data_IF_062868510437
#
_entry.id   IF_062868510437
#
_cell.length_a   1.000
_cell.length_b   1.000
_cell.length_c   1.000
_cell.angle_alpha   90.00
_cell.angle_beta   90.00
_cell.angle_gamma   90.00
#
_symmetry.space_group_name_H-M   'P 1'
#
loop_
_entity.id
_entity.type
_entity.pdbx_description
1 polymer ?
#
# COMPACT_ATOMS: atom_id res chain seq x y z
N UNK A 1 28.96 -3.95 -61.20
CA UNK A 1 28.16 -3.82 -60.16
C UNK A 1 28.59 -3.11 -58.84
N UNK A 2 28.48 -2.21 -58.49
CA UNK A 2 29.44 -1.90 -57.58
C UNK A 2 28.18 -1.44 -56.30
N UNK A 3 28.46 -2.36 -55.33
CA UNK A 3 28.64 -1.75 -53.91
C UNK A 3 27.80 -2.13 -52.37
N UNK A 4 28.85 -2.28 -51.76
CA UNK A 4 28.81 -1.67 -49.90
C UNK A 4 27.83 -3.19 -49.29
N UNK A 5 28.91 -4.16 -48.84
CA UNK A 5 28.09 -4.64 -47.61
C UNK A 5 27.84 -3.51 -46.68
N UNK A 6 26.48 -3.63 -46.25
CA UNK A 6 25.65 -2.55 -44.83
C UNK A 6 26.57 -3.09 -43.83
N UNK A 7 27.26 -1.82 -43.17
CA UNK A 7 27.93 -1.82 -41.49
C UNK A 7 26.95 -2.04 -40.77
N UNK A 8 27.44 -2.95 -40.15
CA UNK A 8 26.65 -3.69 -38.73
C UNK A 8 27.36 -2.05 -37.89
N UNK A 9 26.20 -1.56 -37.61
CA UNK A 9 26.34 -0.66 -35.94
C UNK A 9 24.54 -0.51 -35.71
N UNK A 10 24.40 -0.71 -35.21
CA UNK A 10 23.35 -0.70 -34.27
C UNK A 10 23.39 -0.87 -33.10
N UNK A 11 24.05 -0.82 -31.75
CA UNK A 11 23.95 -0.63 -30.59
C UNK A 11 22.94 -0.12 -30.04
N UNK A 12 22.23 -0.67 -29.17
CA UNK A 12 21.26 -0.15 -28.05
C UNK A 12 20.44 -0.72 -27.42
N UNK A 13 21.13 -1.87 -26.26
CA UNK A 13 20.94 -2.69 -25.42
C UNK A 13 20.64 -1.88 -24.05
N UNK A 14 20.07 -0.79 -23.95
CA UNK A 14 20.24 0.33 -22.80
C UNK A 14 18.64 0.36 -22.56
N UNK A 15 18.07 -0.98 -22.51
CA UNK A 15 16.56 -0.47 -22.22
C UNK A 15 16.33 -0.89 -20.48
N UNK A 16 16.86 0.10 -19.55
CA UNK A 16 16.77 -0.33 -18.33
C UNK A 16 15.51 -0.20 -17.87
N UNK A 17 14.72 -1.03 -18.54
CA UNK A 17 13.46 -1.47 -17.72
C UNK A 17 13.75 -1.64 -15.70
N UNK A 18 13.86 -0.05 -14.81
CA UNK A 18 13.82 -0.52 -13.57
C UNK A 18 12.46 -0.92 -13.44
N UNK A 19 12.62 -2.02 -12.74
CA UNK A 19 11.29 -3.02 -12.23
C UNK A 19 11.15 -2.23 -10.97
N UNK A 20 9.99 -0.97 -11.28
CA UNK A 20 9.60 -0.12 -9.89
C UNK A 20 8.84 -1.19 -8.94
N UNK A 21 9.68 -1.58 -8.14
CA UNK A 21 9.07 -2.57 -7.46
C UNK A 21 7.71 -1.60 -6.69
N UNK A 22 6.12 -2.19 -7.16
CA UNK A 22 5.36 -1.91 -6.45
C UNK A 22 4.96 -2.34 -4.99
N UNK A 23 5.21 -1.84 -4.28
CA UNK A 23 5.03 -2.26 -2.93
C UNK A 23 3.56 -1.33 -2.79
N UNK A 24 2.86 -3.12 -3.14
CA UNK A 24 0.74 -3.50 -2.71
C UNK A 24 1.12 -3.62 -1.38
N UNK A 25 0.41 -2.63 -0.94
CA UNK A 25 -0.29 -3.00 0.51
C UNK A 25 -1.51 -3.17 0.14
N UNK A 26 -2.22 -4.15 0.35
CA UNK A 26 -3.58 -4.95 0.29
C UNK A 26 -4.40 -5.19 1.56
N UNK A 27 -5.20 -4.32 1.92
CA UNK A 27 -5.99 -4.76 3.49
C UNK A 27 -7.38 -4.99 3.12
N UNK A 28 -8.40 -5.66 3.91
CA UNK A 28 -10.26 -5.72 4.33
C UNK A 28 -9.95 -5.37 5.11
N UNK A 29 -11.22 -4.43 4.99
CA UNK A 29 -12.42 -3.66 6.30
C UNK A 29 -13.76 -4.18 6.34
N UNK A 30 -13.75 -4.23 7.89
CA UNK A 30 -15.43 -4.74 7.98
C UNK A 30 -15.46 -3.86 9.05
N UNK A 31 -16.19 -2.91 8.98
CA UNK A 31 -16.78 -2.20 10.20
C UNK A 31 -17.90 -2.91 10.33
N UNK A 32 -18.47 -2.32 11.94
CA UNK A 32 -19.63 -3.00 12.27
C UNK A 32 -20.17 -1.66 13.17
N UNK A 33 -20.89 -1.71 14.28
CA UNK A 33 -21.98 -0.57 15.04
C UNK A 33 -20.96 0.14 15.71
N UNK A 34 -19.71 -0.99 16.20
CA UNK A 34 -18.81 -0.07 17.34
C UNK A 34 -17.44 -0.91 17.51
N UNK A 35 -17.41 -1.37 15.81
CA UNK A 35 -16.18 -1.63 15.48
C UNK A 35 -15.65 -1.72 14.31
N UNK A 36 -14.29 -1.93 14.03
CA UNK A 36 -13.58 -2.50 13.02
C UNK A 36 -12.64 -3.65 12.92
N UNK A 37 -12.86 -4.33 11.76
CA UNK A 37 -11.84 -5.60 11.88
C UNK A 37 -10.83 -5.16 10.53
N UNK A 38 -9.74 -4.82 10.27
CA UNK A 38 -8.74 -4.99 9.52
C UNK A 38 -8.21 -6.23 9.41
N UNK A 39 -8.13 -7.09 7.99
CA UNK A 39 -7.08 -7.99 7.95
C UNK A 39 -5.94 -7.06 6.63
N UNK A 40 -4.63 -7.86 6.87
CA UNK A 40 -4.05 -7.33 6.09
C UNK A 40 -3.91 -8.65 5.28
N UNK A 41 -4.33 -8.51 4.26
CA UNK A 41 -4.28 -9.15 3.05
C UNK A 41 -2.86 -9.95 2.02
N UNK A 42 -2.22 -8.60 2.12
CA UNK A 42 -0.93 -8.45 1.05
C UNK A 42 0.13 -6.75 1.59
N UNK A 43 1.54 -7.39 1.47
CA UNK A 43 2.41 -6.30 1.70
C UNK A 43 3.45 -6.98 1.69
N UNK A 44 4.68 -6.26 0.83
CA UNK A 44 5.97 -6.53 0.84
C UNK A 44 6.92 -6.29 2.32
N UNK A 45 6.57 -5.35 3.33
CA UNK A 45 7.00 -5.43 4.40
C UNK A 45 6.49 -6.77 5.33
N UNK A 46 5.42 -7.86 5.20
CA UNK A 46 5.30 -8.76 5.87
C UNK A 46 4.16 -8.06 6.95
N UNK A 47 4.14 -7.09 7.12
CA UNK A 47 3.24 -6.07 7.91
C UNK A 47 2.64 -4.71 7.27
N UNK A 48 1.43 -4.74 7.90
CA UNK A 48 0.23 -3.53 7.52
C UNK A 48 0.13 -2.92 9.05
N UNK A 49 0.26 -1.23 8.73
CA UNK A 49 0.29 -0.57 9.55
C UNK A 49 -0.55 0.61 9.57
N UNK A 50 -1.82 0.57 10.79
CA UNK A 50 -3.45 1.25 10.26
C UNK A 50 -2.94 2.41 11.46
N UNK A 51 -3.75 3.50 11.46
CA UNK A 51 -3.88 4.08 12.61
C UNK A 51 -5.27 4.53 12.32
N UNK A 52 -6.14 5.24 13.36
CA UNK A 52 -7.47 5.62 12.95
C UNK A 52 -7.38 6.71 13.99
N UNK A 53 -8.35 8.08 13.31
CA UNK A 53 -8.60 9.48 13.79
C UNK A 53 -9.73 9.20 14.90
N UNK A 54 -9.59 8.73 16.14
CA UNK A 54 -10.54 8.84 16.69
C UNK A 54 -9.89 9.63 18.06
N UNK A 55 -10.74 10.37 18.99
CA UNK A 55 -10.56 10.92 19.91
C UNK A 55 -8.50 10.70 20.99
N UNK A 56 -8.49 9.54 20.84
CA UNK A 56 -7.56 9.00 21.35
C UNK A 56 -6.95 7.79 20.02
N UNK A 57 -5.94 8.25 19.26
CA UNK A 57 -5.49 7.23 18.11
C UNK A 57 -5.64 6.15 18.49
N UNK A 58 -6.43 4.81 17.82
CA UNK A 58 -6.00 3.92 17.58
C UNK A 58 -5.05 3.18 16.71
N UNK A 59 -4.07 2.64 16.87
CA UNK A 59 -2.96 1.94 15.94
C UNK A 59 -2.76 0.98 16.31
N UNK A 60 -2.57 0.20 15.44
CA UNK A 60 -2.33 -1.67 15.03
C UNK A 60 -1.25 -1.70 14.06
N UNK A 61 -0.52 -2.87 14.49
CA UNK A 61 0.39 -3.22 13.47
C UNK A 61 -0.20 -4.97 13.32
N UNK A 62 -0.57 -5.09 11.74
CA UNK A 62 -1.17 -6.42 11.48
C UNK A 62 -0.43 -7.02 10.57
N UNK A 63 0.55 -8.45 11.00
CA UNK A 63 1.00 -9.34 10.45
C UNK A 63 0.26 -9.69 8.78
N UNK A 64 0.96 -10.38 8.04
CA UNK A 64 0.37 -10.89 6.19
C UNK A 64 -0.32 -11.65 6.97
N UNK A 65 -1.38 -11.95 6.04
CA UNK A 65 -2.29 -12.94 6.48
C UNK A 65 -3.12 -13.27 7.80
N UNK A 66 -3.39 -12.03 8.63
CA UNK A 66 -3.52 -11.60 10.06
C UNK A 66 -4.89 -10.76 9.91
N UNK A 67 -5.73 -10.74 10.75
CA UNK A 67 -6.90 -9.36 11.38
C UNK A 67 -6.28 -9.32 12.96
N UNK A 68 -7.13 -8.06 12.69
CA UNK A 68 -7.14 -7.36 14.33
C UNK A 68 -8.47 -6.70 14.49
N UNK A 69 -8.86 -6.45 15.37
CA UNK A 69 -10.08 -6.03 15.68
C UNK A 69 -9.84 -4.48 16.60
N UNK A 70 -10.46 -3.66 16.56
CA UNK A 70 -10.17 -2.49 16.88
C UNK A 70 -11.59 -1.84 17.71
N UNK A 71 -11.98 -2.12 18.73
CA UNK A 71 -13.44 -1.47 19.44
C UNK A 71 -13.11 0.27 19.41
N UNK A 72 -14.35 0.78 19.80
CA UNK A 72 -14.89 2.23 19.57
C UNK A 72 -14.26 3.04 18.10
N UNK A 73 -13.76 2.18 17.34
CA UNK A 73 -14.03 2.72 15.74
C UNK A 73 -15.28 2.29 14.95
N UNK A 74 -16.18 3.45 14.38
CA UNK A 74 -17.02 2.68 13.75
C UNK A 74 -17.07 3.37 12.13
N UNK A 75 -18.48 3.34 11.27
CA UNK A 75 -18.16 3.53 10.14
C UNK A 75 -17.91 4.97 9.90
N UNK A 76 -17.26 5.40 9.01
CA UNK A 76 -16.66 7.10 9.00
C UNK A 76 -15.75 7.56 9.69
N UNK A 77 -15.39 6.56 10.62
CA UNK A 77 -14.02 7.17 11.38
C UNK A 77 -12.83 7.51 10.37
N UNK A 78 -12.52 8.49 9.88
CA UNK A 78 -10.56 8.29 9.50
C UNK A 78 -9.63 7.49 9.82
N UNK A 79 -9.22 6.91 8.78
CA UNK A 79 -8.12 6.40 9.02
C UNK A 79 -6.83 6.31 8.16
N UNK A 80 -5.81 5.79 7.89
CA UNK A 80 -4.46 5.89 7.47
C UNK A 80 -4.22 4.13 7.65
N UNK A 81 -3.27 3.92 6.62
CA UNK A 81 -3.11 2.35 6.28
C UNK A 81 -1.35 2.68 5.49
N UNK A 82 -0.23 2.28 5.89
CA UNK A 82 0.85 2.25 5.47
C UNK A 82 1.58 1.16 5.42
N UNK A 83 2.95 1.06 4.62
CA UNK A 83 3.67 0.01 4.71
C UNK A 83 4.60 0.32 5.64
N UNK A 84 4.34 1.26 6.12
CA UNK A 84 5.25 2.05 7.02
C UNK A 84 4.81 2.27 8.79
N UNK A 85 5.23 2.43 9.70
CA UNK A 85 4.81 2.81 10.67
C UNK A 85 4.21 4.62 10.22
N UNK A 86 2.95 4.62 10.55
CA UNK A 86 2.11 5.56 10.45
C UNK A 86 1.87 6.98 11.17
N UNK A 87 2.70 8.13 10.84
CA UNK A 87 2.13 9.15 11.42
C UNK A 87 0.49 9.46 10.86
N UNK A 88 -0.11 9.82 11.55
CA UNK A 88 -1.37 10.23 11.30
C UNK A 88 -1.80 12.09 10.48
N UNK A 89 -0.69 12.63 11.24
CA UNK A 89 -0.56 14.12 10.16
C UNK A 89 0.00 14.18 9.17
N UNK A 90 0.59 12.98 8.37
CA UNK A 90 1.11 12.60 7.43
C UNK A 90 1.02 12.00 6.11
N UNK A 91 -0.11 10.95 6.70
CA UNK A 91 -0.82 10.16 5.85
C UNK A 91 -2.13 10.67 5.08
N UNK A 92 -2.86 10.37 4.07
CA UNK A 92 -4.11 11.00 3.55
C UNK A 92 -5.19 10.13 4.16
N UNK A 93 -6.23 10.68 4.94
CA UNK A 93 -6.98 10.34 5.47
C UNK A 93 -8.09 9.50 5.03
N UNK A 94 -8.57 8.49 4.81
CA UNK A 94 -9.72 7.87 4.18
C UNK A 94 -10.83 7.44 5.10
N UNK A 95 -11.96 7.56 4.91
CA UNK A 95 -13.06 7.07 5.69
C UNK A 95 -12.86 5.68 5.75
N UNK A 96 -13.25 4.73 6.88
CA UNK A 96 -13.87 3.61 6.81
C UNK A 96 -14.79 3.34 6.10
N UNK A 97 -14.65 2.33 4.96
CA UNK A 97 -15.24 1.76 4.01
C UNK A 97 -15.13 0.09 4.29
N UNK A 98 -16.45 -0.35 3.79
CA UNK A 98 -16.66 -1.59 4.16
C UNK A 98 -15.33 -2.85 2.41
N UNK A 99 -15.07 -3.78 2.90
CA UNK A 99 -14.22 -4.29 1.86
C UNK A 99 -12.99 -4.32 1.32
N UNK A 100 -12.53 -5.16 0.07
CA UNK A 100 -11.24 -5.09 0.30
C UNK A 100 -10.53 -3.44 -0.43
N UNK A 101 -9.49 -2.42 0.09
CA UNK A 101 -8.82 -1.86 -0.60
C UNK A 101 -7.42 -2.29 -1.07
N UNK A 102 -7.02 -1.64 -1.88
CA UNK A 102 -5.54 -1.88 -2.40
C UNK A 102 -4.99 -0.50 -2.37
N UNK A 103 -3.97 -0.62 -1.78
CA UNK A 103 -3.12 0.87 -1.90
C UNK A 103 -1.98 0.65 -2.64
N UNK A 104 -1.46 1.00 -3.71
CA UNK A 104 -0.65 0.55 -4.21
C UNK A 104 -0.05 2.16 -4.09
N UNK A 105 1.70 1.95 -3.89
CA UNK A 105 2.35 3.14 -3.75
C UNK A 105 3.37 2.94 -5.09
N UNK A 106 4.15 3.61 -5.95
CA UNK A 106 5.19 3.44 -6.75
C UNK A 106 6.21 4.44 -5.43
N UNK A 107 7.09 3.16 -5.51
CA UNK A 107 8.23 3.68 -4.40
C UNK A 107 9.00 4.65 -5.38
N UNK A 108 8.91 6.13 -5.19
CA UNK A 108 9.57 7.18 -5.81
C UNK A 108 11.25 6.78 -5.39
N UNK A 109 11.91 6.53 -5.89
CA UNK A 109 13.83 6.15 -6.22
C UNK A 109 13.64 7.58 -6.41
N UNK A 110 14.30 8.35 -5.24
CA UNK A 110 14.94 9.39 -5.24
C UNK A 110 16.51 8.96 -6.23
#
# INVERSE_FOLDING_TARGET
MVRLGVAGLAALLLGGCGGGERSALSVSLRAESSAATVQCVDTSSGLCHVAFATATPLRGDIPKGESRRFEGVVPGTPMCIEPEPVDLSKCNRTAIKQGTQKIARSRVTS
#
